data_IF_492600886403
#
_entry.id   IF_492600886403
#
_cell.length_a   1.000
_cell.length_b   1.000
_cell.length_c   1.000
_cell.angle_alpha   90.00
_cell.angle_beta   90.00
_cell.angle_gamma   90.00
#
_symmetry.space_group_name_H-M   'P 1'
#
loop_
_entity.id
_entity.type
_entity.pdbx_description
1 polymer ?
#
# COMPACT_ATOMS: atom_id res chain seq x y z
N UNK A 1 11.19 2.37 -4.91
CA UNK A 1 11.39 3.40 -3.96
C UNK A 1 11.33 4.96 -4.23
N UNK A 2 11.47 5.01 -5.56
CA UNK A 2 11.04 6.02 -6.26
C UNK A 2 9.80 7.18 -5.97
N UNK A 3 8.55 6.25 -5.93
CA UNK A 3 7.35 6.35 -5.70
C UNK A 3 6.74 6.84 -4.36
N UNK A 4 7.60 5.86 -3.33
CA UNK A 4 7.51 6.37 -1.91
C UNK A 4 8.34 8.07 -2.08
N UNK A 5 9.55 7.91 -2.37
CA UNK A 5 9.95 9.03 -2.45
C UNK A 5 9.48 10.33 -2.11
N UNK A 6 8.69 10.26 -3.79
CA UNK A 6 8.08 11.64 -4.10
C UNK A 6 6.92 11.84 -3.25
N UNK A 7 6.14 10.55 -2.81
CA UNK A 7 4.76 10.59 -2.78
C UNK A 7 4.67 11.12 -1.32
N UNK A 8 5.94 11.04 -0.59
CA UNK A 8 5.72 10.99 0.77
C UNK A 8 6.94 12.28 1.14
N UNK A 9 7.66 13.11 0.14
CA UNK A 9 8.45 13.89 0.05
C UNK A 9 9.92 13.44 1.24
N UNK A 10 10.47 12.24 0.91
CA UNK A 10 11.28 11.54 1.98
C UNK A 10 12.48 11.13 1.19
N UNK A 11 13.21 10.72 1.99
CA UNK A 11 14.66 10.03 1.21
C UNK A 11 15.12 9.06 1.88
N UNK A 12 15.40 7.77 1.37
CA UNK A 12 16.12 6.57 1.98
C UNK A 12 15.38 5.68 2.87
N UNK A 13 15.99 5.07 3.56
CA UNK A 13 14.92 4.41 4.74
C UNK A 13 15.16 5.43 5.64
N UNK A 14 16.28 5.91 6.49
CA UNK A 14 16.51 6.95 7.51
C UNK A 14 16.75 8.04 7.11
N UNK A 15 17.66 8.18 6.02
CA UNK A 15 17.76 9.86 4.85
C UNK A 15 18.40 9.71 3.79
N UNK A 16 18.83 10.45 3.64
CA UNK A 16 19.91 10.80 2.28
C UNK A 16 21.04 9.67 2.48
N UNK A 17 21.69 9.73 3.28
CA UNK A 17 22.96 9.00 3.92
C UNK A 17 22.93 7.54 3.04
N UNK A 18 21.91 6.89 3.10
CA UNK A 18 21.65 5.39 2.91
C UNK A 18 22.04 5.56 1.17
N UNK A 19 22.15 6.42 0.48
CA UNK A 19 22.94 6.41 -1.20
C UNK A 19 23.89 6.70 -0.82
N UNK A 20 24.84 7.19 -0.05
CA UNK A 20 25.88 7.28 0.24
C UNK A 20 27.02 8.37 -0.88
N UNK A 21 25.89 9.33 -1.13
CA UNK A 21 26.34 10.46 -2.26
C UNK A 21 25.63 10.68 -3.47
N UNK A 22 25.34 9.31 -3.56
CA UNK A 22 24.30 8.86 -4.88
C UNK A 22 22.61 9.42 -4.70
N UNK A 23 22.54 10.33 -4.38
CA UNK A 23 21.10 10.44 -4.19
C UNK A 23 19.75 10.51 -5.58
N UNK A 24 19.09 9.57 -5.50
CA UNK A 24 18.30 9.63 -6.55
C UNK A 24 17.48 10.70 -6.75
N UNK A 25 17.23 11.02 -7.84
CA UNK A 25 16.01 12.30 -8.57
C UNK A 25 14.62 12.42 -7.71
N UNK A 26 14.28 11.17 -6.88
CA UNK A 26 13.12 11.04 -6.70
C UNK A 26 13.14 11.73 -5.39
N UNK A 27 13.89 11.74 -4.53
CA UNK A 27 14.37 11.92 -2.97
C UNK A 27 14.85 13.91 -2.95
N UNK A 28 14.50 14.27 -4.18
CA UNK A 28 14.69 16.00 -4.60
C UNK A 28 13.47 16.43 -4.85
N UNK A 29 13.37 17.92 -4.93
CA UNK A 29 12.41 19.12 -5.29
C UNK A 29 13.09 19.93 -5.62
N UNK A 30 13.40 20.38 -7.17
CA UNK A 30 14.13 21.14 -7.72
C UNK A 30 15.67 20.93 -7.46
N UNK A 31 16.41 21.52 -6.41
CA UNK A 31 17.75 21.37 -5.78
C UNK A 31 17.47 20.76 -4.58
N UNK A 32 16.69 20.66 -3.45
CA UNK A 32 16.70 20.43 -2.43
C UNK A 32 16.34 18.94 -2.30
N UNK A 33 17.16 18.53 -1.35
CA UNK A 33 17.10 17.08 -1.30
C UNK A 33 16.40 16.94 0.38
N UNK A 34 15.28 16.06 0.14
CA UNK A 34 14.75 15.24 1.06
C UNK A 34 15.76 15.07 2.14
N UNK A 35 15.32 15.48 3.63
CA UNK A 35 16.09 14.88 5.01
C UNK A 35 15.24 14.29 5.14
N UNK A 36 14.46 13.93 5.55
CA UNK A 36 13.45 13.01 6.45
C UNK A 36 13.69 11.96 5.51
N UNK A 37 13.80 10.91 6.58
CA UNK A 37 13.96 9.43 6.24
C UNK A 37 12.53 8.75 6.05
N UNK A 38 12.08 7.85 4.97
CA UNK A 38 10.84 7.48 4.33
C UNK A 38 10.64 6.50 5.44
N UNK A 39 11.31 5.52 6.58
CA UNK A 39 10.59 5.17 7.82
C UNK A 39 9.77 5.89 8.36
N UNK A 40 10.20 6.45 8.82
CA UNK A 40 9.65 7.79 9.71
C UNK A 40 8.47 8.45 9.45
N UNK A 41 8.52 8.58 8.29
CA UNK A 41 7.34 9.47 7.56
C UNK A 41 6.44 8.66 7.07
N UNK A 42 6.46 7.57 6.93
CA UNK A 42 5.44 6.25 6.50
C UNK A 42 5.14 5.64 8.01
N UNK A 43 6.02 5.51 9.11
CA UNK A 43 5.31 5.11 10.43
C UNK A 43 4.41 5.90 10.98
N UNK A 44 4.74 7.26 10.98
CA UNK A 44 4.03 8.00 11.20
C UNK A 44 2.68 8.15 10.40
N UNK A 45 2.92 8.15 9.26
CA UNK A 45 1.83 8.07 8.69
C UNK A 45 0.54 7.25 8.31
N UNK A 46 1.42 5.80 9.15
CA UNK A 46 0.40 4.64 9.52
C UNK A 46 -0.27 5.05 10.66
N UNK A 47 0.28 5.54 11.73
CA UNK A 47 0.49 5.87 13.08
C UNK A 47 -0.87 6.65 13.10
N UNK A 48 -0.73 7.53 12.10
CA UNK A 48 -2.27 8.68 12.09
C UNK A 48 -3.49 8.18 11.50
N UNK A 49 -3.06 7.48 11.02
CA UNK A 49 -3.97 6.92 9.48
C UNK A 49 -4.78 5.61 9.89
N UNK A 50 -3.97 4.72 10.96
CA UNK A 50 -4.34 3.42 11.26
C UNK A 50 -5.77 2.95 11.21
N UNK A 51 -6.85 3.84 11.65
CA UNK A 51 -7.98 3.14 11.55
C UNK A 51 -8.50 3.55 9.94
N UNK A 52 -8.26 4.28 9.56
CA UNK A 52 -8.77 4.18 7.73
C UNK A 52 -7.90 2.88 7.17
N UNK A 53 -6.84 2.80 7.44
CA UNK A 53 -6.29 1.75 7.04
C UNK A 53 -6.91 0.31 7.07
N UNK A 54 -7.11 0.30 8.34
CA UNK A 54 -8.21 -1.33 9.35
C UNK A 54 -9.44 -1.08 8.51
N UNK A 55 -10.09 -0.35 8.03
CA UNK A 55 -11.63 -0.26 7.79
C UNK A 55 -11.32 -0.70 6.53
N UNK A 56 -10.70 -0.04 5.46
CA UNK A 56 -10.02 -0.52 4.16
C UNK A 56 -9.86 -2.10 4.24
N UNK A 57 -8.88 -2.40 4.87
CA UNK A 57 -8.87 -3.83 5.09
C UNK A 57 -9.87 -4.72 5.20
N UNK A 58 -10.45 -4.66 6.52
CA UNK A 58 -11.45 -5.23 7.00
C UNK A 58 -12.73 -5.43 5.37
N UNK A 59 -12.46 -3.61 5.16
CA UNK A 59 -13.61 -3.96 3.93
C UNK A 59 -13.47 -5.25 2.75
N UNK A 60 -12.28 -4.78 2.11
CA UNK A 60 -11.59 -5.89 1.75
C UNK A 60 -11.71 -7.26 2.02
N UNK A 61 -11.21 -7.86 2.49
CA UNK A 61 -11.64 -9.12 3.47
C UNK A 61 -13.54 -9.56 3.74
N UNK A 62 -14.42 -9.04 3.64
CA UNK A 62 -15.75 -8.68 3.74
C UNK A 62 -16.07 -8.94 2.22
N UNK A 63 -15.75 -8.14 1.43
CA UNK A 63 -16.03 -8.13 0.12
C UNK A 63 -15.50 -9.91 -0.59
N UNK A 64 -13.95 -9.71 -0.04
CA UNK A 64 -13.55 -11.49 -0.50
C UNK A 64 -14.72 -12.53 0.13
N UNK A 65 -14.91 -12.74 1.09
CA UNK A 65 -15.63 -13.70 1.74
C UNK A 65 -17.26 -13.66 1.17
N UNK A 66 -17.79 -12.51 0.72
CA UNK A 66 -19.21 -12.21 -0.23
C UNK A 66 -18.92 -12.63 -1.14
N UNK A 67 -17.55 -12.63 -2.14
CA UNK A 67 -17.52 -13.38 -3.51
C UNK A 67 -17.19 -14.64 -3.42
N UNK A 68 -16.48 -14.97 -2.34
CA UNK A 68 -16.30 -16.60 -2.19
C UNK A 68 -18.03 -17.26 -2.29
N UNK A 69 -18.53 -16.77 -1.28
CA UNK A 69 -19.94 -17.36 -0.94
C UNK A 69 -20.89 -17.67 -2.70
N UNK A 70 -20.94 -16.35 -2.93
CA UNK A 70 -21.80 -16.06 -4.52
C UNK A 70 -21.59 -16.72 -5.50
N UNK A 71 -19.89 -17.02 -5.28
CA UNK A 71 -19.10 -17.92 -6.39
C UNK A 71 -19.54 -19.67 -5.86
N UNK A 72 -19.58 -19.93 -4.81
CA UNK A 72 -19.68 -21.22 -4.40
C UNK A 72 -21.41 -21.68 -4.58
N UNK A 73 -22.07 -20.92 -4.06
CA UNK A 73 -23.83 -20.95 -4.86
C UNK A 73 -24.02 -20.82 -6.02
N UNK A 74 -23.53 -19.89 -6.97
CA UNK A 74 -23.51 -20.12 -8.25
C UNK A 74 -23.05 -21.15 -8.82
N UNK A 75 -21.53 -21.42 -8.47
CA UNK A 75 -21.16 -22.85 -9.29
C UNK A 75 -21.88 -24.34 -8.44
N UNK A 76 -22.72 -24.77 -7.54
CA UNK A 76 -23.53 -25.47 -7.12
C UNK A 76 -24.76 -25.46 -8.24
N UNK A 77 -25.61 -24.44 -8.36
CA UNK A 77 -26.85 -24.01 -9.45
C UNK A 77 -26.12 -24.67 -10.71
N UNK A 78 -25.24 -24.45 -11.57
CA UNK A 78 -24.51 -24.61 -12.53
C UNK A 78 -24.39 -25.99 -12.76
N UNK A 79 -23.76 -26.53 -11.26
CA UNK A 79 -23.44 -28.38 -11.94
C UNK A 79 -24.97 -28.91 -11.70
N UNK A 80 -26.00 -28.56 -10.90
CA UNK A 80 -27.24 -28.84 -10.75
C UNK A 80 -27.93 -29.53 -12.00
N UNK A 81 -27.71 -27.44 -12.68
CA UNK A 81 -28.32 -27.73 -14.38
C UNK A 81 -28.03 -28.47 -15.39
N UNK A 82 -26.47 -29.05 -15.02
CA UNK A 82 -25.37 -30.39 -15.79
C UNK A 82 -26.14 -31.76 -16.04
N UNK A 83 -26.28 -32.03 -14.44
CA UNK A 83 -27.00 -33.32 -13.89
C UNK A 83 -28.22 -33.39 -14.30
N UNK A 84 -28.85 -32.58 -15.01
CA UNK A 84 -30.58 -33.01 -15.48
C UNK A 84 -30.04 -33.02 -17.22
#
# INVERSE_FOLDING_TARGET
>A
MDKIQTSFHCCGVKGPDDYKGNVPASCKEGQEVYVQGCLSVFSAFLKRNLIIVACVAFGVCFFQLLSIVIACCLGQRIHDYQNV
#
